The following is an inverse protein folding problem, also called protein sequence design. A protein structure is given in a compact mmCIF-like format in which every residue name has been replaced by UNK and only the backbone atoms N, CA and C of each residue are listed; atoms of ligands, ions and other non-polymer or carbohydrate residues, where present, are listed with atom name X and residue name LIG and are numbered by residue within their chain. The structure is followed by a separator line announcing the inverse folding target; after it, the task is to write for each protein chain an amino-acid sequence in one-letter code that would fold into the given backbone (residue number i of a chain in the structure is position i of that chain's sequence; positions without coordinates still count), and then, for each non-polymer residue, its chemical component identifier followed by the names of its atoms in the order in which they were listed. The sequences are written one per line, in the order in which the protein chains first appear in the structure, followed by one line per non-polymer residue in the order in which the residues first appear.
data_IF_438367489023
#
_entry.id   IF_438367489023
#
_cell.length_a   1.000
_cell.length_b   1.000
_cell.length_c   1.000
_cell.angle_alpha   90.00
_cell.angle_beta   90.00
_cell.angle_gamma   90.00
#
_symmetry.space_group_name_H-M   'P 1'
#
loop_
_entity.id
_entity.type
_entity.pdbx_description
1 polymer ?
#
# COMPACT_ATOMS: atom_id res chain seq x y z
N UNK A 1 15.96 19.51 25.18
CA UNK A 1 14.66 18.96 24.55
C UNK A 1 14.65 18.39 23.10
N UNK A 2 15.88 17.40 22.53
CA UNK A 2 15.49 17.14 20.98
C UNK A 2 15.37 16.01 20.95
N UNK A 3 14.08 15.42 21.45
CA UNK A 3 14.00 14.44 20.70
C UNK A 3 13.58 13.76 19.75
N UNK A 4 14.44 12.85 18.45
CA UNK A 4 14.71 13.01 17.77
C UNK A 4 13.82 12.19 17.02
N UNK A 5 12.53 12.05 16.50
CA UNK A 5 12.08 10.98 15.74
C UNK A 5 12.63 9.90 15.35
N UNK A 6 11.82 9.23 16.04
CA UNK A 6 12.38 7.71 15.66
C UNK A 6 11.31 6.76 14.72
N UNK A 7 11.80 6.11 13.53
CA UNK A 7 11.33 5.52 12.48
C UNK A 7 11.11 4.56 11.84
N UNK A 8 10.99 3.74 11.57
CA UNK A 8 10.92 2.51 11.35
C UNK A 8 12.07 2.19 10.27
N UNK A 9 12.95 1.53 10.35
CA UNK A 9 14.47 1.44 9.51
C UNK A 9 13.50 0.53 8.35
N UNK A 10 13.27 -0.72 8.04
CA UNK A 10 12.43 -1.90 7.14
C UNK A 10 11.12 -1.66 7.46
N UNK A 11 10.40 -1.19 6.28
CA UNK A 11 9.09 -0.75 5.68
C UNK A 11 9.27 -1.65 4.38
N UNK A 12 7.94 -2.40 4.61
CA UNK A 12 8.06 -3.47 3.19
C UNK A 12 6.83 -2.74 2.23
N UNK A 13 7.52 -2.15 0.86
CA UNK A 13 7.10 -1.02 -0.29
C UNK A 13 6.38 -2.51 -1.10
N UNK A 14 5.77 -1.72 -1.99
CA UNK A 14 5.05 -2.21 -3.28
C UNK A 14 5.74 -1.25 -4.37
N UNK A 15 5.77 -2.16 -5.38
CA UNK A 15 6.33 -1.03 -6.72
C UNK A 15 4.57 -0.94 -7.23
N UNK A 16 4.77 0.52 -8.22
CA UNK A 16 3.72 1.28 -8.73
C UNK A 16 3.15 0.48 -10.15
N UNK A 17 3.97 -0.30 -10.51
CA UNK A 17 3.55 -1.72 -11.04
C UNK A 17 2.80 -3.29 -10.68
N UNK A 18 2.57 -3.06 -9.39
CA UNK A 18 2.23 -4.41 -8.74
C UNK A 18 0.69 -4.52 -8.92
N UNK A 19 0.57 -5.78 -9.14
CA UNK A 19 -0.62 -6.10 -9.93
C UNK A 19 -2.00 -5.81 -8.43
N UNK A 20 -3.44 -5.16 -8.44
CA UNK A 20 -4.07 -4.93 -7.97
C UNK A 20 -4.38 -6.85 -6.90
N UNK A 21 -4.35 -7.73 -7.42
CA UNK A 21 -4.63 -8.85 -7.26
C UNK A 21 -3.53 -9.49 -5.92
N UNK A 22 -2.07 -8.96 -6.31
CA UNK A 22 -1.37 -8.94 -5.25
C UNK A 22 -1.31 -8.24 -4.40
N UNK A 23 -1.76 -7.21 -4.53
CA UNK A 23 -1.85 -6.25 -3.22
C UNK A 23 -2.96 -6.11 -2.26
N UNK A 24 -4.08 -7.02 -3.20
CA UNK A 24 -5.08 -7.70 -2.43
C UNK A 24 -4.89 -8.60 -1.34
N UNK A 25 -4.05 -9.95 -1.99
CA UNK A 25 -3.64 -11.29 -1.50
C UNK A 25 -2.52 -10.69 -0.25
N UNK A 26 -1.64 -9.51 -0.40
CA UNK A 26 -1.03 -9.07 0.36
C UNK A 26 -1.62 -8.53 2.20
N UNK A 27 -3.18 -7.69 1.48
CA UNK A 27 -3.61 -7.10 2.77
C UNK A 27 -4.16 -8.60 3.58
N UNK A 28 -4.74 -9.12 2.82
CA UNK A 28 -5.46 -10.65 2.94
C UNK A 28 -4.48 -11.47 4.03
N UNK A 29 -3.40 -11.83 3.65
CA UNK A 29 -2.60 -12.78 4.09
C UNK A 29 -1.73 -11.94 4.92
N UNK A 30 -1.43 -10.96 5.43
CA UNK A 30 -0.37 -10.56 6.35
C UNK A 30 -1.64 -8.92 7.35
N UNK A 31 -0.77 -8.63 8.80
CA UNK A 31 -1.11 -6.96 9.40
C UNK A 31 -1.19 -6.22 8.63
N UNK A 32 -0.46 -5.80 7.14
CA UNK A 32 -0.41 -4.52 6.71
C UNK A 32 -1.87 -3.41 6.91
N UNK A 33 -1.80 -2.32 6.60
CA UNK A 33 -3.23 -1.70 7.19
C UNK A 33 -2.63 -0.48 5.56
N UNK A 34 -1.48 -0.90 5.61
CA UNK A 34 -0.88 0.56 4.59
C UNK A 34 0.13 0.12 3.86
N UNK A 35 0.36 0.40 2.69
CA UNK A 35 1.81 0.03 1.87
C UNK A 35 2.03 1.24 0.88
N UNK A 36 3.91 1.56 1.24
CA UNK A 36 3.86 2.45 0.41
C UNK A 36 4.40 2.24 -1.03
N UNK A 37 3.79 2.93 -1.94
CA UNK A 37 3.96 2.63 -3.18
C UNK A 37 5.56 3.22 -3.77
N UNK A 38 6.51 2.64 -4.53
CA UNK A 38 7.60 3.27 -4.53
C UNK A 38 7.64 2.89 -6.35
N UNK A 39 7.96 3.37 -7.06
CA UNK A 39 8.81 3.24 -8.26
C UNK A 39 9.88 2.18 -8.64
N UNK A 40 10.35 2.11 -9.48
CA UNK A 40 11.40 1.38 -9.83
C UNK A 40 12.81 1.42 -9.41
N UNK A 41 13.12 2.87 -9.53
CA UNK A 41 14.44 3.53 -8.94
C UNK A 41 13.89 3.81 -7.27
N UNK A 42 13.04 3.29 -6.53
CA UNK A 42 12.97 2.94 -5.19
C UNK A 42 11.87 4.41 -4.37
N UNK A 43 12.03 5.38 -5.45
CA UNK A 43 11.64 6.63 -4.64
C UNK A 43 9.65 6.23 -4.42
N UNK A 44 9.54 6.80 -3.20
CA UNK A 44 8.40 6.70 -2.69
C UNK A 44 7.24 8.02 -3.91
N UNK A 45 6.06 7.11 -4.74
CA UNK A 45 5.32 8.08 -5.40
C UNK A 45 4.09 8.09 -4.56
N UNK A 46 3.55 7.01 -3.68
CA UNK A 46 2.05 7.20 -3.32
C UNK A 46 2.28 6.40 -1.86
N UNK A 47 0.84 5.82 -1.55
CA UNK A 47 0.43 5.35 -0.98
C UNK A 47 -0.66 4.32 -0.76
N UNK A 48 -1.12 2.70 -0.70
CA UNK A 48 -2.15 2.34 -0.88
C UNK A 48 -2.95 1.41 0.74
N UNK A 49 -3.86 1.76 0.87
CA UNK A 49 -4.48 1.49 1.78
C UNK A 49 -5.80 0.04 1.78
N UNK A 50 -6.18 -0.87 2.41
CA UNK A 50 -7.01 -1.87 2.77
C UNK A 50 -8.20 -0.70 1.97
N UNK A 51 -8.76 1.00 2.52
CA UNK A 51 -9.71 1.83 2.17
C UNK A 51 -10.11 1.60 0.26
N UNK A 52 -8.92 1.99 0.10
CA UNK A 52 -8.53 2.32 -1.37
C UNK A 52 -9.15 1.16 -2.35
N UNK A 53 -8.27 -0.35 -1.78
CA UNK A 53 -9.02 -1.17 -2.53
C UNK A 53 -10.75 -1.47 -2.61
N UNK A 54 -11.11 -1.29 -0.92
CA UNK A 54 -12.70 -1.29 -0.80
C UNK A 54 -13.59 -0.50 -1.98
N UNK A 55 -13.24 0.74 -2.17
CA UNK A 55 -13.07 1.51 -3.03
C UNK A 55 -13.39 1.04 -4.53
N UNK A 56 -12.46 0.89 -4.67
CA UNK A 56 -12.68 0.23 -6.38
C UNK A 56 -13.08 -1.11 -6.23
N UNK A 57 -13.18 -2.03 -5.48
CA UNK A 57 -14.19 -3.13 -5.57
C UNK A 57 -15.65 -2.67 -5.58
N UNK A 58 -16.20 -1.53 -4.58
CA UNK A 58 -17.23 -0.70 -4.60
C UNK A 58 -17.76 -0.74 -6.14
N UNK A 59 -16.78 0.31 -6.57
CA UNK A 59 -16.74 1.03 -7.94
C UNK A 59 -17.10 -0.16 -8.98
N UNK A 60 -16.52 -1.17 -8.94
CA UNK A 60 -16.33 -2.22 -10.13
C UNK A 60 -18.13 -3.16 -9.57
N UNK A 61 -18.08 -3.09 -8.45
CA UNK A 61 -19.79 -4.05 -8.29
C UNK A 61 -20.87 -3.16 -8.89
N UNK A 62 -20.62 -1.97 -8.86
CA UNK A 62 -21.91 -0.85 -9.16
C UNK A 62 -22.20 -0.82 -10.84
N UNK A 63 -20.81 -1.08 -11.24
CA UNK A 63 -20.92 -1.04 -12.94
C UNK A 63 -20.70 -2.40 -14.04
N UNK A 64 -21.36 -3.41 -12.75
CA UNK A 64 -21.83 -5.03 -13.05
C UNK A 64 -23.17 -5.11 -13.06
#
# INVERSE_FOLDING_TARGET
FHKRISYTKKVNAILETTPLEDIMKLFVTTKYRRLPVVDTQGVLVGIVTRRDLMRVIYYRSKLA
#
